data_IF_118393595944
#
_entry.id   IF_118393595944
#
_cell.length_a   1.000
_cell.length_b   1.000
_cell.length_c   1.000
_cell.angle_alpha   90.00
_cell.angle_beta   90.00
_cell.angle_gamma   90.00
#
_symmetry.space_group_name_H-M   'P 1'
#
loop_
_entity.id
_entity.type
_entity.pdbx_description
1 polymer ?
#
# COMPACT_ATOMS: atom_id res chain seq x y z
N UNK A 1 21.26 -6.98 12.57
CA UNK A 1 19.37 -6.04 12.71
C UNK A 1 18.86 -6.59 11.45
N UNK A 2 17.08 -7.29 11.63
CA UNK A 2 16.72 -7.50 11.13
C UNK A 2 15.63 -6.19 10.45
N UNK A 3 15.78 -5.64 9.22
CA UNK A 3 14.43 -4.59 8.83
C UNK A 3 13.90 -5.77 8.05
N UNK A 4 12.71 -4.98 8.13
CA UNK A 4 11.13 -5.72 8.12
C UNK A 4 10.14 -5.00 6.97
N UNK A 5 9.92 -5.06 5.81
CA UNK A 5 9.21 -3.77 5.09
C UNK A 5 8.06 -4.61 4.59
N UNK A 6 6.90 -3.74 4.77
CA UNK A 6 5.86 -4.66 4.72
C UNK A 6 5.06 -3.50 3.23
N UNK A 7 4.16 -3.83 2.00
CA UNK A 7 3.82 -3.36 1.33
C UNK A 7 2.26 -3.46 1.06
N UNK A 8 1.85 -2.21 1.18
CA UNK A 8 0.17 -2.75 1.33
C UNK A 8 -0.49 -1.79 -0.08
N UNK A 9 -1.11 -2.97 -0.85
CA UNK A 9 -1.76 -2.81 -2.29
C UNK A 9 -2.95 -1.61 -2.04
N UNK A 10 -2.66 -0.65 -2.67
CA UNK A 10 -4.17 -0.12 -2.92
C UNK A 10 -5.89 -0.62 -2.95
N UNK A 11 -6.80 -0.18 -3.04
CA UNK A 11 -8.24 -0.57 -3.29
C UNK A 11 -8.16 -1.61 -4.73
N UNK A 12 -8.92 -2.63 -4.93
CA UNK A 12 -8.50 -3.21 -6.11
C UNK A 12 -7.29 -3.92 -6.65
N UNK A 13 -6.17 -3.42 -6.21
CA UNK A 13 -4.73 -3.83 -6.28
C UNK A 13 -4.40 -5.18 -5.36
N UNK A 14 -3.36 -5.95 -5.93
CA UNK A 14 -2.90 -7.16 -5.49
C UNK A 14 -1.23 -7.31 -5.82
N UNK A 15 -0.62 -8.37 -5.27
CA UNK A 15 0.92 -8.18 -5.56
C UNK A 15 1.12 -8.87 -7.01
N UNK A 16 0.11 -8.80 -7.95
CA UNK A 16 0.65 -9.36 -9.23
C UNK A 16 0.25 -8.36 -10.23
N UNK A 17 -0.24 -6.84 -9.86
CA UNK A 17 -0.47 -5.51 -10.53
C UNK A 17 1.03 -5.05 -11.01
N UNK A 18 2.15 -5.67 -10.94
CA UNK A 18 3.16 -5.63 -11.94
C UNK A 18 3.13 -5.26 -12.91
N UNK A 19 2.43 -6.27 -13.79
CA UNK A 19 1.96 -6.45 -15.24
C UNK A 19 0.51 -6.09 -15.58
N UNK A 20 -0.19 -5.00 -14.55
CA UNK A 20 -2.00 -4.87 -14.67
C UNK A 20 -1.88 -3.88 -15.93
N UNK A 21 -2.94 -4.20 -16.66
CA UNK A 21 -3.02 -3.13 -18.01
C UNK A 21 -2.95 -1.89 -17.88
N UNK A 22 -3.69 -1.41 -16.46
CA UNK A 22 -4.30 0.28 -16.39
C UNK A 22 -2.60 0.86 -15.59
N UNK A 23 -1.58 0.07 -15.41
CA UNK A 23 -0.34 0.15 -14.67
C UNK A 23 0.60 0.32 -15.68
N UNK A 24 1.31 1.01 -16.49
CA UNK A 24 2.13 1.10 -18.07
C UNK A 24 3.10 0.58 -17.69
N UNK A 25 3.78 0.58 -15.98
CA UNK A 25 4.86 0.65 -16.01
C UNK A 25 5.10 -0.71 -14.46
N UNK A 26 4.02 -1.56 -14.35
CA UNK A 26 2.90 -1.55 -13.23
C UNK A 26 2.89 -1.05 -11.95
N UNK A 27 2.43 -1.22 -11.39
CA UNK A 27 1.61 -0.64 -10.13
C UNK A 27 2.68 0.09 -8.75
N UNK A 28 3.09 0.71 -8.26
CA UNK A 28 4.02 1.03 -7.52
C UNK A 28 4.33 0.17 -6.81
N UNK A 29 3.31 -0.26 -5.55
CA UNK A 29 3.73 -0.79 -4.14
C UNK A 29 4.05 -2.00 -4.64
N UNK A 30 3.28 -2.50 -5.77
CA UNK A 30 3.37 -4.00 -5.90
C UNK A 30 4.86 -4.43 -6.61
N UNK A 31 5.11 -3.33 -7.43
CA UNK A 31 6.52 -3.13 -8.71
C UNK A 31 8.20 -2.96 -7.06
N UNK A 32 7.57 -2.46 -6.30
CA UNK A 32 8.40 -2.10 -5.17
C UNK A 32 8.90 -3.25 -4.37
N UNK A 33 7.65 -3.97 -3.79
CA UNK A 33 7.80 -5.56 -3.17
C UNK A 33 8.41 -6.27 -4.36
N UNK A 34 8.00 -6.75 -5.22
CA UNK A 34 8.80 -7.64 -6.60
C UNK A 34 10.32 -7.10 -7.07
N UNK A 35 10.91 -5.87 -6.65
CA UNK A 35 11.89 -5.44 -6.52
C UNK A 35 13.16 -5.75 -5.29
N UNK A 36 11.93 -5.94 -3.90
CA UNK A 36 12.96 -6.32 -3.39
C UNK A 36 13.94 -7.66 -3.29
N UNK A 37 14.96 -7.02 -2.59
CA UNK A 37 16.19 -8.15 -2.89
C UNK A 37 16.48 -9.36 -2.04
N UNK A 38 15.47 -9.00 -0.65
CA UNK A 38 15.25 -9.80 0.58
C UNK A 38 14.80 -11.05 0.42
N UNK A 39 14.40 -11.64 1.08
CA UNK A 39 13.20 -12.87 1.71
C UNK A 39 11.77 -12.73 1.82
N UNK A 40 11.44 -12.87 1.44
CA UNK A 40 9.43 -12.68 1.42
C UNK A 40 9.15 -13.58 2.68
N UNK A 41 8.32 -12.79 3.79
CA UNK A 41 8.54 -13.76 5.37
C UNK A 41 9.43 -13.07 5.96
N UNK A 42 10.76 -13.10 5.58
CA UNK A 42 11.34 -12.57 6.88
C UNK A 42 11.89 -11.01 6.35
N UNK A 43 12.07 -10.72 5.52
CA UNK A 43 12.79 -9.39 5.23
C UNK A 43 11.90 -8.16 4.57
N UNK A 44 10.89 -8.95 4.06
CA UNK A 44 9.08 -8.06 3.61
C UNK A 44 7.83 -8.80 3.39
N UNK A 45 7.27 -8.27 3.43
CA UNK A 45 5.90 -9.09 2.78
C UNK A 45 5.11 -7.93 1.81
N UNK A 46 4.04 -8.61 0.75
CA UNK A 46 3.08 -7.92 0.06
C UNK A 46 2.38 -8.01 0.78
N UNK A 47 0.91 -7.20 0.84
CA UNK A 47 -0.60 -7.55 1.35
C UNK A 47 -1.50 -7.12 0.32
N UNK A 48 -2.45 -7.80 0.09
CA UNK A 48 -3.16 -7.79 -1.08
C UNK A 48 -4.01 -6.24 -0.44
N UNK A 49 -4.57 -5.62 -1.74
CA UNK A 49 -5.31 -4.63 -1.20
C UNK A 49 -6.97 -4.93 -0.87
N UNK A 50 -7.72 -4.26 -0.16
CA UNK A 50 -9.05 -4.30 0.04
C UNK A 50 -10.16 -4.31 -1.36
N UNK A 51 -10.73 -5.85 -1.20
CA UNK A 51 -11.69 -5.96 -2.62
C UNK A 51 -10.67 -6.48 -3.80
N UNK A 52 -9.72 -6.91 -3.57
CA UNK A 52 -8.77 -7.23 -4.60
C UNK A 52 -9.32 -8.81 -5.11
N UNK A 53 -10.25 -9.43 -4.28
CA UNK A 53 -10.37 -10.96 -4.38
C UNK A 53 -9.49 -11.62 -3.43
N UNK A 54 -8.77 -11.08 -2.20
CA UNK A 54 -7.86 -11.93 -1.78
C UNK A 54 -7.19 -13.05 -2.42
N UNK A 55 -6.60 -12.93 -3.07
CA UNK A 55 -5.61 -13.69 -3.94
C UNK A 55 -4.65 -14.66 -2.91
N UNK A 56 -4.40 -13.46 -2.06
CA UNK A 56 -3.66 -14.10 -1.12
C UNK A 56 -3.89 -14.48 0.34
N UNK A 57 -5.30 -15.30 -0.08
CA UNK A 57 -6.22 -15.77 1.34
C UNK A 57 -5.08 -16.93 1.77
N UNK A 58 -4.46 -17.88 1.24
CA UNK A 58 -3.15 -18.95 1.66
C UNK A 58 -2.80 -18.71 2.49
N UNK A 59 -2.03 -17.10 2.02
CA UNK A 59 -1.26 -16.80 2.79
C UNK A 59 -1.21 -16.10 3.99
N UNK A 60 -2.60 -15.67 4.77
CA UNK A 60 -2.60 -14.84 5.35
C UNK A 60 -2.56 -15.96 6.79
N UNK A 61 -2.07 -14.74 7.96
CA UNK A 61 -1.79 -15.23 9.05
C UNK A 61 -2.98 -15.25 10.27
N UNK A 62 -4.41 -15.03 9.48
CA UNK A 62 -5.72 -14.64 10.18
C UNK A 62 -6.81 -14.96 9.24
N UNK A 63 -7.66 -15.81 9.65
CA UNK A 63 -8.96 -16.15 9.52
C UNK A 63 -9.66 -14.75 8.80
N UNK A 64 -10.26 -14.97 7.09
CA UNK A 64 -10.91 -13.66 6.41
C UNK A 64 -12.21 -14.73 6.25
N UNK A 65 -13.04 -13.14 5.92
CA UNK A 65 -14.39 -13.43 5.34
C UNK A 65 -14.42 -13.59 4.32
N UNK A 66 -15.13 -14.02 3.17
CA UNK A 66 -15.50 -13.23 1.70
C UNK A 66 -16.08 -12.10 1.71
N UNK A 67 -16.03 -11.25 1.70
CA UNK A 67 -16.70 -9.93 1.41
C UNK A 67 -16.73 -9.78 -0.24
N UNK A 68 -17.97 -10.10 -0.33
CA UNK A 68 -18.51 -9.53 -2.08
C UNK A 68 -18.36 -8.21 -1.89
N UNK A 69 -18.99 -7.64 -3.46
CA UNK A 69 -19.12 -6.41 -3.85
C UNK A 69 -18.86 -5.02 -2.73
N UNK A 70 -19.79 -5.71 -1.75
CA UNK A 70 -20.82 -4.33 -1.16
C UNK A 70 -19.44 -3.89 0.35
N UNK A 71 -18.55 -5.39 0.72
CA UNK A 71 -18.14 -5.04 1.63
C UNK A 71 -16.80 -4.37 1.86
N UNK A 72 -16.29 -3.92 0.34
CA UNK A 72 -15.57 -3.69 -0.43
C UNK A 72 -15.54 -1.97 -0.95
N UNK A 73 -16.82 -1.33 -0.74
CA UNK A 73 -16.85 0.02 -0.75
C UNK A 73 -16.81 0.20 0.89
N UNK A 74 -17.40 -0.15 1.75
CA UNK A 74 -17.26 0.13 3.31
C UNK A 74 -16.02 -0.24 4.15
N UNK A 75 -15.04 -0.73 3.40
CA UNK A 75 -13.86 -0.93 4.07
C UNK A 75 -13.55 -2.54 4.85
N UNK A 76 -14.30 -3.07 4.78
CA UNK A 76 -14.18 -4.69 5.36
C UNK A 76 -12.53 -5.08 4.74
N UNK A 77 -11.85 -6.10 5.40
CA UNK A 77 -10.72 -6.86 5.11
C UNK A 77 -9.38 -6.04 6.15
N UNK A 78 -9.47 -4.96 6.59
CA UNK A 78 -8.11 -4.13 6.50
C UNK A 78 -7.74 -4.34 7.60
N UNK A 79 -8.71 -4.76 8.84
CA UNK A 79 -8.37 -5.01 10.27
C UNK A 79 -7.87 -6.21 10.42
N UNK A 80 -8.09 -7.23 8.84
CA UNK A 80 -7.13 -8.56 8.58
C UNK A 80 -5.86 -8.41 8.32
N UNK A 81 -6.01 -7.57 7.64
CA UNK A 81 -4.68 -7.64 6.63
C UNK A 81 -3.73 -6.55 7.85
N UNK A 82 -4.20 -6.02 8.59
CA UNK A 82 -3.56 -5.24 9.64
C UNK A 82 -2.78 -6.05 11.06
N UNK A 83 -3.75 -6.95 11.20
CA UNK A 83 -4.03 -8.33 11.88
C UNK A 83 -2.87 -9.30 11.47
N UNK A 84 -2.70 -9.62 10.32
CA UNK A 84 -1.78 -10.78 9.87
C UNK A 84 -0.69 -9.77 9.67
N UNK A 85 -0.11 -8.55 9.39
CA UNK A 85 1.06 -7.85 9.19
C UNK A 85 1.50 -8.05 10.88
N UNK A 86 0.89 -7.79 11.90
CA UNK A 86 0.95 -7.94 13.10
C UNK A 86 1.81 -9.22 13.57
N UNK A 87 1.06 -10.53 13.48
CA UNK A 87 1.10 -11.87 13.49
C UNK A 87 2.41 -12.05 12.50
N UNK A 88 2.56 -11.54 11.65
CA UNK A 88 4.26 -11.76 10.83
C UNK A 88 5.18 -10.94 11.28
N UNK A 89 5.25 -9.34 11.53
CA UNK A 89 5.74 -9.53 12.35
C UNK A 89 6.86 -9.92 13.69
N UNK A 90 5.74 -10.46 14.21
CA UNK A 90 5.89 -11.39 15.91
C UNK A 90 6.34 -12.90 15.40
N UNK A 91 6.11 -13.06 14.19
CA UNK A 91 6.56 -14.27 13.66
C UNK A 91 6.04 -15.73 13.77
N UNK A 92 4.56 -14.98 14.60
CA UNK A 92 3.36 -16.29 14.98
C UNK A 92 2.35 -16.17 14.23
N UNK A 93 2.05 -17.60 14.07
CA UNK A 93 0.48 -17.74 13.66
C UNK A 93 -0.35 -18.33 14.27
N UNK A 94 -1.50 -17.39 14.57
CA UNK A 94 -2.66 -18.40 15.61
C UNK A 94 -3.50 -18.65 14.72
N UNK A 95 -3.52 -18.49 13.66
CA UNK A 95 -4.36 -19.26 12.38
C UNK A 95 -4.07 -20.06 11.07
N UNK A 96 -3.79 -21.15 10.96
CA UNK A 96 -3.85 -21.93 9.84
C UNK A 96 -5.01 -22.41 8.92
N UNK A 97 -4.70 -22.25 7.34
CA UNK A 97 -5.78 -22.94 6.64
C UNK A 97 -5.78 -24.25 6.27
N UNK A 98 -5.59 -25.03 7.31
CA UNK A 98 -6.06 -26.72 7.59
C UNK A 98 -6.45 -27.41 5.90
N UNK A 99 -7.95 -26.86 5.57
CA UNK A 99 -8.15 -27.80 4.88
C UNK A 99 -7.61 -27.34 2.87
N UNK A 100 -7.61 -28.57 2.62
CA UNK A 100 -6.78 -29.04 1.22
C UNK A 100 -8.22 -27.53 0.12
N UNK A 101 -7.86 -27.09 -0.90
CA UNK A 101 -8.46 -26.69 -2.30
C UNK A 101 -8.71 -27.77 -2.84
N UNK A 102 -9.52 -28.18 -4.18
CA UNK A 102 -9.94 -28.83 -4.78
C UNK A 102 -8.40 -29.06 -5.97
N UNK A 103 -7.32 -27.88 -6.56
CA UNK A 103 -6.50 -27.99 -7.00
C UNK A 103 -5.40 -29.09 -6.42
N UNK A 104 -5.19 -28.65 -4.92
CA UNK A 104 -4.12 -29.30 -4.10
C UNK A 104 -4.27 -29.95 -4.02
N UNK A 105 -5.62 -31.03 -3.79
CA UNK A 105 -5.95 -32.13 -3.77
C UNK A 105 -5.94 -33.11 -4.70
N UNK A 106 -6.16 -32.52 -6.23
CA UNK A 106 -5.71 -33.47 -7.64
C UNK A 106 -4.29 -33.21 -8.16
N UNK A 107 -3.86 -32.10 -7.34
CA UNK A 107 -1.98 -32.29 -7.48
C UNK A 107 -1.54 -33.30 -6.65
N UNK A 108 -1.81 -33.00 -5.79
CA UNK A 108 -1.32 -34.68 -4.24
C UNK A 108 -1.81 -36.01 -4.90
N UNK A 109 -3.06 -36.13 -5.55
CA UNK A 109 -3.42 -37.54 -6.28
C UNK A 109 -2.67 -37.68 -7.34
N UNK A 110 -2.02 -36.27 -8.14
CA UNK A 110 -1.59 -37.00 -9.38
C UNK A 110 0.12 -37.03 -9.13
N UNK A 111 0.38 -36.02 -7.46
CA UNK A 111 2.21 -36.75 -7.15
C UNK A 111 2.13 -38.39 -6.57
N UNK A 112 1.13 -38.71 -6.29
CA UNK A 112 0.66 -40.16 -5.74
C UNK A 112 1.28 -40.28 -4.10
N UNK A 113 1.18 -38.86 -3.82
CA UNK A 113 1.07 -38.81 -2.36
C UNK A 113 -0.35 -39.28 -1.65
N UNK A 114 -0.17 -40.27 -0.67
CA UNK A 114 -0.99 -40.67 0.11
C UNK A 114 -1.90 -39.88 0.61
N UNK A 115 -3.27 -39.88 0.74
CA UNK A 115 -3.90 -38.39 1.22
C UNK A 115 -5.55 -39.48 0.85
N UNK A 116 -6.59 -38.86 2.38
CA UNK A 116 -7.76 -39.37 2.40
C UNK A 116 -8.29 -38.81 0.86
N UNK A 117 -9.84 -39.81 0.72
CA UNK A 117 -10.63 -39.68 -0.53
C UNK A 117 -11.49 -38.46 -0.50
N UNK A 118 -12.19 -37.72 -0.59
CA UNK A 118 -13.16 -36.70 -0.66
C UNK A 118 -14.26 -36.76 -0.02
N UNK A 119 -14.38 -35.96 0.91
CA UNK A 119 -16.07 -36.32 1.67
C UNK A 119 -16.80 -35.28 1.11
N UNK A 120 -17.76 -36.04 0.75
CA UNK A 120 -19.06 -35.35 0.03
C UNK A 120 -20.24 -35.16 1.08
N UNK A 121 -20.18 -33.91 1.80
CA UNK A 121 -21.62 -33.88 3.04
C UNK A 121 -22.89 -32.59 1.95
N UNK A 122 -23.70 -33.23 2.35
CA UNK A 122 -25.15 -32.13 2.52
C UNK A 122 -26.17 -32.93 1.25
N UNK A 123 -27.10 -31.92 0.95
CA UNK A 123 -28.14 -32.66 -0.06
C UNK A 123 -27.42 -32.76 -1.41
N UNK A 124 -28.44 -33.03 -2.14
CA UNK A 124 -28.41 -32.89 -4.07
C UNK A 124 -28.13 -31.68 -4.09
N UNK A 125 -29.41 -30.63 -3.47
CA UNK A 125 -29.09 -28.82 -4.24
C UNK A 125 -27.84 -28.39 -3.50
N UNK A 126 -27.05 -28.63 -2.28
CA UNK A 126 -25.91 -28.12 -1.49
C UNK A 126 -24.65 -29.28 -1.09
N UNK A 127 -24.34 -29.55 -2.01
CA UNK A 127 -23.09 -30.57 -1.88
C UNK A 127 -21.72 -29.56 -1.07
N UNK A 128 -21.85 -29.85 -0.01
CA UNK A 128 -19.90 -29.21 -0.11
C UNK A 128 -18.95 -30.94 -0.01
N UNK A 129 -17.77 -30.37 -0.65
CA UNK A 129 -16.97 -31.16 -0.87
C UNK A 129 -15.52 -31.01 0.02
N UNK A 130 -15.21 -32.03 1.06
CA UNK A 130 -14.02 -31.75 1.78
C UNK A 130 -12.82 -32.55 1.44
N UNK A 131 -11.70 -31.77 0.78
CA UNK A 131 -10.44 -32.22 0.34
C UNK A 131 -9.76 -32.88 1.26
N UNK A 132 -9.90 -32.92 2.28
CA UNK A 132 -9.02 -33.48 3.74
C UNK A 132 -7.98 -32.31 3.95
N UNK A 133 -7.39 -32.77 4.92
CA UNK A 133 -6.33 -31.59 5.31
C UNK A 133 -4.90 -31.82 5.13
N UNK A 134 -4.39 -30.75 5.12
CA UNK A 134 -2.78 -30.26 4.41
C UNK A 134 -1.94 -30.38 5.92
N UNK A 135 -0.99 -31.79 5.27
CA UNK A 135 0.29 -32.22 6.33
C UNK A 135 1.30 -31.16 6.67
N UNK A 136 1.52 -30.08 5.72
CA UNK A 136 2.05 -28.82 6.11
C UNK A 136 1.32 -27.64 5.74
N UNK A 137 0.66 -26.37 6.41
CA UNK A 137 0.44 -25.09 5.93
C UNK A 137 1.19 -24.28 5.66
N UNK A 138 0.75 -23.28 4.86
CA UNK A 138 1.91 -22.21 4.01
C UNK A 138 2.17 -21.04 5.59
N UNK A 139 1.43 -21.34 6.29
CA UNK A 139 1.65 -20.29 7.79
C UNK A 139 2.39 -20.91 8.05
N UNK A 140 2.75 -22.43 8.41
CA UNK A 140 3.82 -23.10 9.29
C UNK A 140 4.99 -22.85 8.26
N UNK A 141 5.52 -22.89 7.26
CA UNK A 141 6.07 -22.71 6.27
C UNK A 141 6.93 -21.16 6.41
N UNK A 142 5.99 -20.06 6.23
CA UNK A 142 6.66 -19.08 6.73
C UNK A 142 6.85 -18.38 8.07
N UNK A 143 6.22 -19.13 9.05
CA UNK A 143 6.88 -19.17 10.39
C UNK A 143 8.60 -19.69 10.35
N UNK A 144 8.87 -20.46 9.84
CA UNK A 144 10.10 -21.54 9.35
C UNK A 144 10.89 -20.42 9.15
N UNK A 145 10.21 -19.58 7.75
CA UNK A 145 11.26 -18.75 7.13
C UNK A 145 11.45 -17.57 8.24
N UNK A 146 10.60 -17.44 8.98
CA UNK A 146 11.01 -16.10 9.90
C UNK A 146 11.71 -16.32 10.20
N UNK A 147 11.57 -17.53 11.47
CA UNK A 147 12.61 -18.54 12.44
C UNK A 147 14.43 -18.50 12.21
N UNK A 148 14.20 -18.97 10.54
CA UNK A 148 15.48 -18.66 9.94
C UNK A 148 16.38 -18.11 9.38
N UNK A 149 15.41 -17.05 8.51
CA UNK A 149 16.18 -16.26 7.89
C UNK A 149 16.32 -14.45 8.73
N UNK A 150 15.67 -14.21 10.15
CA UNK A 150 15.43 -13.35 10.96
C UNK A 150 16.34 -13.34 11.56
N UNK A 151 17.54 -12.36 11.40
CA UNK A 151 18.77 -11.91 12.50
C UNK A 151 18.31 -11.56 13.76
N UNK A 152 19.16 -11.75 14.42
CA UNK A 152 18.53 -10.73 16.04
C UNK A 152 17.52 -11.16 16.59
N UNK A 153 16.62 -12.34 16.18
CA UNK A 153 15.41 -12.95 16.73
C UNK A 153 14.68 -12.70 15.65
N UNK A 154 13.17 -13.17 16.21
CA UNK A 154 11.92 -13.09 15.69
C UNK A 154 11.46 -11.92 15.36
N UNK A 155 11.89 -10.86 16.18
CA UNK A 155 10.78 -10.25 16.01
C UNK A 155 11.82 -8.43 15.25
N UNK A 156 11.35 -7.73 13.90
CA UNK A 156 12.36 -7.16 13.86
C UNK A 156 13.03 -6.24 14.73
N UNK A 157 13.87 -5.55 14.07
CA UNK A 157 14.63 -4.26 15.07
C UNK A 157 14.09 -3.09 14.37
N UNK A 158 13.43 -3.10 13.28
CA UNK A 158 12.96 -1.75 12.37
C UNK A 158 11.88 -2.27 11.82
N UNK A 159 10.60 -1.80 11.26
CA UNK A 159 9.42 -1.75 10.21
C UNK A 159 9.49 -0.38 9.33
N UNK A 160 9.43 -1.18 8.21
CA UNK A 160 9.17 0.09 6.79
C UNK A 160 7.58 -0.43 6.21
N UNK A 161 7.08 0.83 6.49
CA UNK A 161 6.19 0.64 5.67
C UNK A 161 5.62 1.17 4.70
N UNK A 162 5.16 0.71 3.22
CA UNK A 162 4.88 1.42 2.04
C UNK A 162 3.20 1.52 1.89
N UNK A 163 2.61 1.92 1.52
CA UNK A 163 1.55 1.55 1.15
C UNK A 163 0.21 2.96 0.07
N UNK A 164 -0.59 2.11 -0.87
CA UNK A 164 -1.54 3.32 -1.60
C UNK A 164 -2.75 3.32 -0.90
N UNK A 165 -3.46 4.02 -1.43
CA UNK A 165 -4.75 4.70 -1.06
C UNK A 165 -5.25 4.24 -0.17
N UNK A 166 -6.30 2.72 0.17
CA UNK A 166 -6.69 2.03 1.57
C UNK A 166 -5.14 1.54 2.27
N UNK A 167 -4.20 0.79 1.32
CA UNK A 167 -3.02 0.43 1.91
C UNK A 167 -1.98 1.48 2.28
N UNK A 168 -2.23 2.84 2.24
CA UNK A 168 -1.42 4.06 2.94
C UNK A 168 -2.96 4.00 4.50
N UNK A 169 -3.70 3.64 4.43
CA UNK A 169 -4.09 3.82 5.84
C UNK A 169 -3.75 2.34 6.24
N UNK A 170 -4.11 1.19 5.59
CA UNK A 170 -3.63 0.17 6.45
C UNK A 170 -1.94 0.55 7.19
N UNK A 171 -1.29 1.36 6.82
CA UNK A 171 0.30 1.38 7.35
C UNK A 171 0.04 2.67 8.58
N UNK A 172 -1.21 3.29 8.40
CA UNK A 172 -1.30 4.19 9.65
C UNK A 172 -2.01 3.22 10.95
N UNK A 173 -2.98 2.61 10.42
CA UNK A 173 -3.43 1.33 11.21
C UNK A 173 -2.44 0.37 12.04
N UNK A 174 -1.09 -0.12 11.22
CA UNK A 174 -0.35 -0.88 11.65
C UNK A 174 0.87 -0.26 12.44
N UNK A 175 0.64 0.69 12.25
CA UNK A 175 2.04 1.51 13.08
C UNK A 175 1.11 1.97 14.46
N UNK A 176 0.14 2.27 14.56
CA UNK A 176 -0.95 2.39 15.98
C UNK A 176 -1.23 1.28 16.19
N UNK A 177 -1.27 -0.12 15.44
CA UNK A 177 -1.74 -1.47 16.49
C UNK A 177 -0.05 -2.16 17.25
N UNK A 178 1.26 -1.58 16.83
CA UNK A 178 2.48 -1.91 16.94
C UNK A 178 2.92 -1.01 17.93
N UNK A 179 2.47 0.18 18.47
CA UNK A 179 2.55 1.20 19.35
C UNK A 179 1.51 0.65 20.86
N UNK A 180 0.51 0.13 20.27
CA UNK A 180 -0.16 -0.46 21.39
C UNK A 180 0.14 -2.18 21.52
N UNK A 181 1.16 -2.86 20.74
CA UNK A 181 1.10 -3.97 21.40
C UNK A 181 2.44 -4.12 22.14
N UNK A 182 2.47 -5.01 23.41
CA UNK A 182 3.68 -4.75 24.61
C UNK A 182 4.73 -4.97 23.89
N UNK A 183 5.32 -5.96 22.97
CA UNK A 183 6.53 -6.74 22.19
C UNK A 183 6.85 -5.79 21.45
N UNK A 184 5.97 -5.11 20.91
CA UNK A 184 6.29 -3.90 19.30
C UNK A 184 6.11 -2.33 19.59
N UNK A 185 5.80 -2.26 20.98
CA UNK A 185 5.94 -0.42 20.91
C UNK A 185 6.63 0.19 20.80
N UNK A 186 7.72 -0.44 21.01
CA UNK A 186 9.48 -0.15 21.09
C UNK A 186 10.17 -0.12 19.66
N UNK A 187 9.54 -0.96 18.76
CA UNK A 187 10.15 -1.16 17.38
C UNK A 187 10.00 0.29 16.15
N UNK A 188 11.05 0.90 16.61
CA UNK A 188 10.56 2.62 15.16
C UNK A 188 10.06 1.89 13.78
N UNK A 189 8.92 2.70 13.36
CA UNK A 189 8.54 2.08 12.14
C UNK A 189 8.47 3.97 11.32
N UNK A 190 9.03 3.38 9.76
CA UNK A 190 9.13 4.18 9.03
C UNK A 190 8.00 4.15 7.92
N UNK A 191 7.30 5.46 7.42
CA UNK A 191 6.01 5.50 6.27
C UNK A 191 6.67 5.76 5.43
N UNK A 192 5.88 5.62 3.84
CA UNK A 192 5.86 5.91 2.51
C UNK A 192 4.70 5.64 1.79
N UNK A 193 3.58 6.66 1.89
CA UNK A 193 2.41 6.89 1.74
C UNK A 193 2.03 7.43 0.50
N UNK A 194 1.11 6.26 -0.32
CA UNK A 194 0.63 7.35 -1.74
C UNK A 194 -0.84 7.60 -1.63
N UNK A 195 -0.77 8.96 -1.33
CA UNK A 195 -2.45 9.04 -1.22
C UNK A 195 -3.61 8.45 -0.74
N UNK A 196 -3.13 8.16 1.28
CA UNK A 196 -3.81 7.70 2.36
C UNK A 196 -5.43 7.95 1.96
N UNK A 197 -6.68 7.15 1.64
CA UNK A 197 -7.62 7.39 1.24
C UNK A 197 -8.23 6.27 2.31
N UNK A 198 -8.66 6.77 3.12
CA UNK A 198 -10.28 5.65 4.56
C UNK A 198 -11.41 5.77 3.68
N UNK A 199 -11.80 6.33 2.42
CA UNK A 199 -13.31 6.41 2.09
C UNK A 199 -14.25 6.77 2.95
N UNK A 200 -15.73 7.26 2.88
CA UNK A 200 -16.45 7.66 3.60
C UNK A 200 -16.54 7.50 5.01
N UNK A 201 -16.72 7.92 5.87
CA UNK A 201 -16.92 7.78 7.31
C UNK A 201 -15.78 7.20 8.17
N UNK A 202 -14.59 6.98 7.72
CA UNK A 202 -13.54 5.97 8.45
C UNK A 202 -12.17 6.90 8.66
N UNK A 203 -12.34 8.12 9.31
CA UNK A 203 -11.40 9.16 10.31
C UNK A 203 -11.46 8.60 11.40
N UNK A 204 -11.60 7.39 12.09
CA UNK A 204 -10.91 6.77 13.66
C UNK A 204 -9.82 7.42 13.72
N UNK A 205 -9.46 8.10 15.15
CA UNK A 205 -8.19 7.90 15.32
C UNK A 205 -7.10 7.31 14.84
N UNK A 206 -6.94 5.70 14.95
CA UNK A 206 -5.90 4.59 14.40
C UNK A 206 -5.42 5.32 12.72
N UNK A 207 -6.38 5.42 12.02
CA UNK A 207 -6.03 5.83 10.70
C UNK A 207 -6.06 7.33 10.46
N UNK A 208 -5.64 8.40 11.46
CA UNK A 208 -5.85 9.42 10.95
C UNK A 208 -4.87 10.01 12.38
N UNK A 209 -4.24 9.49 12.65
CA UNK A 209 -3.15 9.83 14.12
C UNK A 209 -2.13 8.61 13.69
N UNK A 210 -0.65 9.08 14.12
CA UNK A 210 0.60 8.36 14.19
C UNK A 210 0.84 8.78 15.54
N UNK A 211 1.46 7.36 15.90
CA UNK A 211 2.11 7.77 17.64
C UNK A 211 3.73 7.93 17.51
N UNK A 212 3.95 8.16 18.94
CA UNK A 212 5.42 7.93 18.78
C UNK A 212 6.81 7.05 18.48
N UNK A 213 6.31 6.03 17.75
CA UNK A 213 6.77 4.91 17.27
C UNK A 213 6.92 5.05 16.10
N UNK A 214 6.32 5.78 15.32
CA UNK A 214 6.48 6.59 13.60
C UNK A 214 8.09 7.70 13.78
N UNK A 215 9.44 7.19 13.30
CA UNK A 215 10.13 7.82 13.32
C UNK A 215 9.96 9.08 11.56
N UNK A 216 9.77 8.37 10.79
CA UNK A 216 9.50 9.06 9.09
C UNK A 216 8.21 8.79 8.90
N UNK A 217 7.56 10.08 8.34
CA UNK A 217 6.51 9.85 7.65
C UNK A 217 6.86 10.91 6.19
N UNK A 218 7.07 10.02 4.82
CA UNK A 218 6.75 10.36 3.74
C UNK A 218 5.79 10.32 2.89
N UNK A 219 4.74 11.12 2.38
CA UNK A 219 3.93 10.61 1.51
C UNK A 219 3.65 11.94 0.35
N UNK A 220 3.23 11.20 -0.61
CA UNK A 220 2.81 12.26 -1.89
C UNK A 220 1.63 12.35 -2.23
N UNK A 221 0.73 13.03 -2.43
CA UNK A 221 -0.30 13.22 -2.62
C UNK A 221 -1.20 13.86 -3.65
N UNK A 222 -2.34 13.64 -4.25
CA UNK A 222 -2.74 13.69 -5.93
C UNK A 222 -3.59 14.86 -5.63
N UNK A 223 -2.57 16.23 -6.17
CA UNK A 223 -3.56 17.43 -6.17
C UNK A 223 -4.26 17.85 -7.01
N UNK A 224 -4.70 16.91 -8.15
CA UNK A 224 -5.40 16.87 -9.06
C UNK A 224 -7.03 15.83 -9.18
N UNK A 225 -7.08 14.91 -7.66
CA UNK A 225 -7.70 14.74 -7.49
C UNK A 225 -9.15 14.77 -6.77
N UNK A 226 -10.84 14.83 -7.32
CA UNK A 226 -11.58 15.41 -7.02
C UNK A 226 -12.93 14.29 -7.08
N UNK A 227 -12.83 13.01 -7.01
CA UNK A 227 -13.56 11.83 -6.94
C UNK A 227 -14.49 12.25 -5.27
N UNK A 228 -15.77 12.21 -5.28
CA UNK A 228 -16.20 12.73 -3.70
C UNK A 228 -15.95 11.04 -2.85
N UNK A 229 -15.38 11.36 -1.80
CA UNK A 229 -15.19 10.23 -0.95
C UNK A 229 -14.09 9.75 -0.79
N UNK A 230 -12.40 10.68 -1.85
CA UNK A 230 -11.29 10.41 -1.89
C UNK A 230 -10.64 11.26 -1.77
N UNK A 231 -10.87 11.73 -0.34
CA UNK A 231 -10.52 12.73 1.01
C UNK A 231 -9.55 11.87 1.27
N UNK A 232 -7.77 12.33 0.89
CA UNK A 232 -7.05 11.73 1.75
C UNK A 232 -6.84 12.31 2.98
N UNK A 233 -6.12 11.54 3.94
CA UNK A 233 -5.31 11.61 5.55
C UNK A 233 -4.05 12.17 5.37
N UNK A 234 -3.64 13.07 5.98
CA UNK A 234 -2.55 13.92 6.37
C UNK A 234 -2.76 13.24 7.69
N UNK A 235 -2.04 12.57 8.33
CA UNK A 235 -2.08 12.35 9.65
C UNK A 235 -1.77 13.28 10.82
N UNK A 236 -2.06 13.36 12.14
CA UNK A 236 -1.56 14.06 13.33
C UNK A 236 -0.43 13.53 13.59
N UNK A 237 1.03 13.88 13.50
CA UNK A 237 2.36 12.82 14.23
C UNK A 237 2.45 13.16 15.49
N UNK A 238 2.84 12.44 16.45
CA UNK A 238 3.71 12.70 17.41
C UNK A 238 4.72 13.93 17.91
N UNK A 239 4.73 14.21 18.18
CA UNK A 239 6.45 15.47 18.62
C UNK A 239 7.14 14.43 17.93
N UNK A 240 8.35 15.31 17.22
CA UNK A 240 9.60 14.04 16.68
C UNK A 240 9.40 13.55 15.76
N UNK A 241 8.48 13.03 15.04
CA UNK A 241 8.31 12.21 14.04
C UNK A 241 8.90 13.33 12.92
N UNK A 242 9.71 13.16 12.13
CA UNK A 242 10.22 13.57 10.70
C UNK A 242 8.66 13.49 9.39
N UNK A 243 8.16 14.76 9.33
CA UNK A 243 7.31 14.54 8.57
C UNK A 243 7.73 15.21 7.17
N UNK A 244 7.36 14.68 5.97
CA UNK A 244 7.41 15.08 4.72
C UNK A 244 6.78 15.08 3.95
N UNK A 245 6.02 15.80 2.90
CA UNK A 245 4.42 15.74 2.97
C UNK A 245 4.58 16.54 1.32
N UNK A 246 4.41 15.97 -0.16
CA UNK A 246 4.55 17.02 -1.30
C UNK A 246 2.93 16.41 -2.26
N UNK A 247 2.71 17.33 -3.21
CA UNK A 247 1.78 17.62 -3.68
C UNK A 247 2.35 17.24 -4.85
N UNK A 248 1.84 16.15 -6.03
CA UNK A 248 2.00 15.69 -7.26
C UNK A 248 0.77 15.57 -8.54
N UNK A 249 1.52 16.06 -9.14
CA UNK A 249 0.15 16.42 -10.62
C UNK A 249 -0.84 15.17 -10.78
N UNK A 250 -1.77 14.97 -11.21
CA UNK A 250 -2.32 13.89 -11.65
C UNK A 250 -3.42 13.44 -10.73
N UNK A 251 -4.08 12.37 -10.69
CA UNK A 251 -5.35 11.83 -9.80
C UNK A 251 -4.89 10.24 -9.33
N UNK A 252 -5.60 9.94 -8.19
CA UNK A 252 -5.53 9.02 -7.34
C UNK A 252 -4.72 7.64 -7.61
N UNK A 253 -4.52 7.09 -8.92
CA UNK A 253 -4.28 6.46 -9.16
C UNK A 253 -2.63 6.48 -10.17
N UNK A 254 -2.38 7.98 -10.12
CA UNK A 254 -1.39 8.28 -11.31
C UNK A 254 -0.21 8.18 -10.87
N UNK A 255 -0.04 8.50 -9.36
CA UNK A 255 1.48 8.52 -8.52
C UNK A 255 1.34 6.61 -8.49
N UNK A 256 0.38 6.02 -8.54
CA UNK A 256 0.63 4.26 -8.17
C UNK A 256 1.19 3.70 -9.56
N UNK A 257 1.79 4.44 -10.46
CA UNK A 257 1.84 3.85 -11.91
C UNK A 257 0.57 4.09 -13.20
N UNK A 258 -0.61 4.77 -13.00
CA UNK A 258 -1.76 5.09 -13.69
C UNK A 258 -0.75 6.22 -15.24
N UNK A 259 -0.79 5.95 -16.28
CA UNK A 259 -0.38 6.94 -16.94
C UNK A 259 -1.53 7.33 -18.05
N UNK A 260 -2.60 7.00 -17.87
CA UNK A 260 -3.48 7.86 -18.57
C UNK A 260 -3.96 8.77 -18.61
N UNK A 261 -4.58 9.52 -19.91
CA UNK A 261 -4.96 11.32 -19.70
C UNK A 261 -6.18 10.95 -18.54
N UNK A 262 -6.72 10.38 -18.30
CA UNK A 262 -8.06 10.58 -17.21
C UNK A 262 -7.62 9.80 -15.86
N UNK A 263 -6.28 9.75 -15.46
CA UNK A 263 -5.54 8.55 -14.32
C UNK A 263 -6.83 7.44 -14.53
N UNK A 264 -7.32 6.85 -14.89
CA UNK A 264 -8.21 5.74 -14.84
C UNK A 264 -8.31 4.28 -16.26
N UNK A 265 -9.45 4.31 -16.28
CA UNK A 265 -9.33 2.36 -17.32
C UNK A 265 -8.65 3.49 -18.37
N UNK A 266 -7.79 2.72 -19.16
CA UNK A 266 -7.16 3.68 -20.43
C UNK A 266 -8.59 3.59 -22.37
N UNK A 267 -8.17 4.31 -22.16
CA UNK A 267 -9.05 3.97 -23.65
C UNK A 267 -8.98 3.86 -25.02
N UNK A 268 -7.28 3.67 -24.99
CA UNK A 268 -6.87 3.06 -26.21
C UNK A 268 -5.09 2.86 -25.72
N UNK A 269 -4.40 2.03 -26.67
CA UNK A 269 -3.33 1.85 -26.52
C UNK A 269 -2.41 3.02 -26.18
N UNK A 270 -2.40 4.22 -26.80
CA UNK A 270 -1.81 5.31 -26.96
C UNK A 270 -1.48 6.08 -25.70
N UNK A 271 -3.06 6.12 -25.03
CA UNK A 271 -3.28 6.81 -24.00
C UNK A 271 -2.17 6.09 -22.54
N UNK A 272 -2.46 4.81 -22.66
CA UNK A 272 -1.37 3.87 -21.21
C UNK A 272 -0.24 5.17 -20.72
N UNK A 273 0.53 5.62 -21.89
CA UNK A 273 1.95 6.68 -21.48
C UNK A 273 1.88 8.07 -21.69
N UNK A 274 0.51 8.42 -21.24
CA UNK A 274 -0.25 10.19 -21.95
C UNK A 274 0.84 10.46 -20.33
N UNK A 275 1.00 10.24 -19.33
CA UNK A 275 1.23 11.37 -18.01
C UNK A 275 2.47 9.84 -17.05
N UNK A 276 3.73 9.80 -17.95
CA UNK A 276 4.59 9.06 -16.91
C UNK A 276 4.99 9.51 -15.57
N UNK A 277 5.17 10.60 -16.07
CA UNK A 277 6.09 11.66 -15.12
C UNK A 277 5.94 11.23 -13.50
N UNK A 278 4.83 11.86 -13.29
CA UNK A 278 4.77 11.48 -11.80
C UNK A 278 4.97 10.55 -11.26
N UNK A 279 4.51 9.34 -12.00
CA UNK A 279 4.52 7.83 -11.02
C UNK A 279 6.55 7.56 -11.10
N UNK A 280 7.04 7.91 -11.88
CA UNK A 280 8.63 7.94 -12.04
C UNK A 280 9.23 8.88 -10.88
N UNK A 281 8.81 9.70 -10.89
CA UNK A 281 9.23 10.72 -9.84
C UNK A 281 8.81 10.27 -8.64
N UNK A 282 7.46 10.02 -8.07
CA UNK A 282 7.32 9.62 -6.79
C UNK A 282 8.12 7.68 -6.67
N UNK A 283 8.38 6.82 -7.74
CA UNK A 283 8.63 5.53 -7.46
C UNK A 283 10.01 5.83 -7.55
N UNK A 284 11.08 7.28 -7.86
CA UNK A 284 12.34 7.25 -7.68
C UNK A 284 12.36 7.84 -6.03
N UNK A 285 11.70 8.83 -5.49
CA UNK A 285 11.52 8.67 -3.92
C UNK A 285 11.55 7.74 -3.34
N UNK A 286 10.27 6.75 -3.21
CA UNK A 286 10.32 5.52 -2.60
C UNK A 286 11.32 4.96 -2.68
N UNK A 287 12.01 4.85 -4.09
CA UNK A 287 13.55 3.30 -3.85
C UNK A 287 13.81 4.09 -3.06
N UNK A 288 14.38 5.65 -3.31
CA UNK A 288 15.44 6.34 -2.25
C UNK A 288 15.12 6.36 -0.96
N UNK A 289 14.23 6.77 -0.09
CA UNK A 289 13.64 6.54 1.03
C UNK A 289 13.66 4.92 1.85
N UNK A 290 13.50 4.06 1.21
CA UNK A 290 13.69 2.52 0.88
C UNK A 290 15.31 2.53 1.39
N UNK A 291 16.06 2.66 0.47
CA UNK A 291 17.49 2.60 1.07
C UNK A 291 17.81 2.95 1.68
N UNK A 292 17.34 4.14 2.04
CA UNK A 292 17.73 4.97 3.39
C UNK A 292 17.38 4.46 4.63
N UNK A 293 16.47 3.68 4.37
CA UNK A 293 15.58 2.89 5.62
C UNK A 293 16.49 1.55 6.07
N UNK A 294 17.60 1.09 5.23
CA UNK A 294 18.16 -0.14 5.25
C UNK A 294 17.58 -0.73 4.45
N UNK A 295 16.40 -1.07 2.84
CA UNK A 295 15.85 -1.87 2.20
C UNK A 295 16.98 -2.05 1.18
N UNK A 296 17.07 -3.43 0.79
CA UNK A 296 18.17 -3.43 -0.75
C UNK A 296 17.25 -3.82 -1.64
N UNK A 297 17.19 -3.00 -2.75
CA UNK A 297 16.08 -3.17 -4.02
C UNK A 297 16.72 -3.38 -5.14
N UNK A 298 16.35 -3.99 -5.72
CA UNK A 298 16.70 -4.46 -7.53
C UNK A 298 15.88 -3.85 -8.13
N UNK A 299 16.32 -3.49 -9.70
CA UNK A 299 15.79 -3.04 -10.50
C UNK A 299 15.53 -1.77 -10.44
N UNK A 300 16.18 -0.85 -9.14
CA UNK A 300 15.59 0.79 -9.40
C UNK A 300 15.80 1.61 -10.22
N UNK A 301 15.26 2.83 -10.45
CA UNK A 301 15.09 3.67 -11.57
C UNK A 301 16.74 4.44 -11.74
N UNK A 302 16.90 4.62 -10.32
CA UNK A 302 18.11 5.19 -10.46
C UNK A 302 18.38 6.86 -10.95
N UNK A 303 17.13 7.72 -10.73
CA UNK A 303 17.47 8.93 -11.58
C UNK A 303 18.33 10.08 -11.22
N UNK A 304 18.85 10.60 -12.07
CA UNK A 304 20.10 11.67 -11.49
C UNK A 304 19.38 12.98 -11.59
N UNK A 305 20.09 14.03 -11.14
CA UNK A 305 18.93 15.13 -11.01
C UNK A 305 18.41 16.12 -12.17
N UNK A 306 19.17 15.46 -13.12
CA UNK A 306 19.14 15.90 -14.53
C UNK A 306 17.82 15.23 -15.08
N UNK A 307 16.98 14.15 -14.91
CA UNK A 307 16.23 13.58 -14.98
C UNK A 307 15.40 13.86 -14.40
N UNK A 308 15.76 14.02 -12.88
CA UNK A 308 14.22 14.95 -12.30
C UNK A 308 13.69 15.74 -12.63
N UNK A 309 14.43 16.79 -12.92
CA UNK A 309 14.66 18.27 -13.81
C UNK A 309 13.93 18.16 -14.90
N UNK A 310 14.36 17.05 -15.71
CA UNK A 310 13.40 16.66 -17.13
C UNK A 310 11.91 16.03 -16.15
N UNK A 311 11.63 15.65 -15.38
CA UNK A 311 10.08 14.94 -15.16
C UNK A 311 9.60 16.11 -14.88
N UNK A 312 10.02 16.42 -13.90
CA UNK A 312 9.16 17.90 -13.36
C UNK A 312 8.78 18.54 -14.46
N UNK A 313 9.86 19.26 -14.44
CA UNK A 313 9.63 20.28 -16.06
C UNK A 313 8.27 19.58 -16.82
N UNK A 314 8.25 18.29 -17.53
CA UNK A 314 7.45 17.78 -18.63
C UNK A 314 5.89 17.97 -17.72
N UNK A 315 5.79 18.10 -16.17
CA UNK A 315 4.69 18.01 -15.43
C UNK A 315 4.49 18.95 -15.29
N UNK A 316 5.41 20.23 -15.31
CA UNK A 316 4.72 21.60 -15.02
C UNK A 316 4.48 21.94 -16.00
N UNK A 317 5.00 21.98 -17.43
CA UNK A 317 4.67 22.45 -18.59
C UNK A 317 3.27 21.68 -19.33
N UNK A 318 2.75 20.61 -18.74
CA UNK A 318 1.14 19.73 -18.62
C UNK A 318 0.37 20.00 -17.69
N UNK A 319 0.54 21.22 -16.75
CA UNK A 319 -0.12 21.75 -16.11
C UNK A 319 -1.76 21.75 -16.32
N UNK A 320 -2.20 22.22 -17.16
CA UNK A 320 -3.17 22.20 -18.09
C UNK A 320 -4.27 21.28 -18.10
N UNK A 321 -3.46 20.02 -18.48
CA UNK A 321 -4.23 18.97 -19.04
C UNK A 321 -4.44 18.21 -17.24
N UNK A 322 -3.25 18.60 -16.67
CA UNK A 322 -4.06 17.93 -15.26
C UNK A 322 -5.11 18.15 -14.73
N UNK A 323 -5.24 19.44 -14.80
CA UNK A 323 -6.44 20.53 -14.59
C UNK A 323 -7.64 19.62 -15.38
N UNK A 324 -7.91 19.26 -16.49
CA UNK A 324 -8.47 18.52 -17.40
C UNK A 324 -9.30 17.33 -16.35
N UNK A 325 -8.70 16.75 -15.42
CA UNK A 325 -8.94 15.23 -14.69
C UNK A 325 -9.75 15.85 -13.84
N UNK A 326 -9.73 17.10 -13.36
CA UNK A 326 -10.47 17.78 -12.49
C UNK A 326 -12.40 17.18 -12.38
N UNK A 327 -12.56 16.97 -13.84
CA UNK A 327 -14.13 17.14 -14.14
C UNK A 327 -13.91 15.01 -14.15
N UNK A 328 -13.03 14.23 -13.84
CA UNK A 328 -13.24 12.78 -13.71
C UNK A 328 -13.85 12.42 -12.52
N UNK A 329 -14.31 10.95 -12.44
CA UNK A 329 -14.66 10.76 -11.35
C UNK A 329 -14.26 8.72 -11.06
N UNK A 330 -14.09 8.71 -9.60
CA UNK A 330 -13.77 7.12 -9.61
C UNK A 330 -15.47 7.03 -9.16
N UNK A 331 -16.13 7.86 -8.39
CA UNK A 331 -17.80 7.59 -7.81
C UNK A 331 -18.60 8.07 -8.45
N UNK A 332 -18.56 8.75 -9.44
CA UNK A 332 -19.90 9.25 -10.49
C UNK A 332 -19.48 11.10 -9.93
N UNK A 333 -19.31 11.07 -8.86
CA UNK A 333 -19.65 12.75 -8.37
C UNK A 333 -17.81 13.09 -8.26
N UNK A 334 -18.13 14.37 -8.28
CA UNK A 334 -16.80 15.31 -8.02
C UNK A 334 -16.94 16.32 -6.97
N UNK A 335 -16.09 16.40 -6.41
CA UNK A 335 -16.08 17.07 -4.55
C UNK A 335 -15.23 18.51 -5.20
N UNK A 336 -15.63 19.68 -5.11
CA UNK A 336 -14.96 21.03 -5.27
C UNK A 336 -14.73 21.63 -3.38
N UNK A 337 -14.16 21.66 -2.97
CA UNK A 337 -14.11 22.99 -2.01
C UNK A 337 -12.94 23.79 -2.05
N UNK A 338 -13.77 25.43 -2.55
CA UNK A 338 -13.51 26.33 -3.09
C UNK A 338 -12.53 26.00 -4.19
N UNK A 339 -12.64 25.43 -5.49
CA UNK A 339 -11.75 25.10 -6.05
C UNK A 339 -10.69 24.54 -5.86
N UNK A 340 -10.19 23.86 -4.80
CA UNK A 340 -9.34 23.06 -4.70
C UNK A 340 -9.05 21.38 -4.40
N UNK A 341 -8.63 20.87 -3.95
CA UNK A 341 -9.49 19.08 -3.23
C UNK A 341 -9.32 19.20 -1.83
N UNK A 342 -10.72 18.63 -1.74
CA UNK A 342 -11.01 18.56 -0.29
C UNK A 342 -9.85 17.28 0.57
N UNK A 343 -9.47 17.59 1.64
CA UNK A 343 -8.54 16.60 2.14
C UNK A 343 -8.86 16.69 3.60
N UNK A 344 -8.22 15.94 4.57
CA UNK A 344 -8.32 15.62 5.86
C UNK A 344 -6.73 15.70 6.87
N UNK A 345 -7.33 16.77 7.59
CA UNK A 345 -5.99 17.08 8.10
C UNK A 345 -6.27 16.39 9.65
N UNK A 346 -5.56 15.06 9.98
CA UNK A 346 -6.13 14.18 11.13
C UNK A 346 -7.67 14.08 10.84
N UNK A 347 -8.87 14.34 11.30
CA UNK A 347 -10.18 13.96 11.51
C UNK A 347 -10.73 15.43 10.89
N UNK A 348 -9.85 16.60 10.08
CA UNK A 348 -10.72 17.77 10.34
C UNK A 348 -10.72 18.12 8.25
N UNK A 349 -11.86 17.90 8.06
CA UNK A 349 -11.84 18.66 6.41
C UNK A 349 -11.32 20.16 6.15
N UNK A 350 -10.12 20.24 5.23
CA UNK A 350 -9.81 21.28 5.00
C UNK A 350 -8.86 21.35 3.37
N UNK A 351 -9.07 22.83 2.89
CA UNK A 351 -8.49 22.75 1.48
C UNK A 351 -6.81 22.39 1.20
N UNK A 352 -6.60 21.70 0.42
CA UNK A 352 -5.44 21.22 0.06
C UNK A 352 -3.86 22.12 0.29
N UNK A 353 -4.17 23.38 -0.08
CA UNK A 353 -3.15 24.01 0.41
C UNK A 353 -3.21 24.57 1.50
N UNK A 354 -3.82 24.57 2.31
CA UNK A 354 -3.99 24.65 4.36
C UNK A 354 -3.16 24.20 4.66
N UNK A 355 -2.53 23.20 4.32
CA UNK A 355 -1.73 22.16 4.79
C UNK A 355 -0.26 22.19 4.41
N UNK A 356 0.07 23.28 5.20
CA UNK A 356 1.50 23.87 5.84
C UNK A 356 1.55 24.13 6.78
N UNK A 357 2.67 24.32 7.28
CA UNK A 357 3.91 24.99 8.41
C UNK A 357 5.01 23.76 8.61
N UNK A 358 5.25 24.41 10.31
CA UNK A 358 6.69 24.03 10.45
C UNK A 358 6.73 22.22 10.82
N UNK A 359 6.00 21.89 10.51
CA UNK A 359 5.65 20.99 11.34
C UNK A 359 6.03 19.80 10.03
N UNK A 360 6.03 19.93 9.27
CA UNK A 360 6.39 19.87 7.75
C UNK A 360 7.69 20.00 7.64
N UNK A 361 8.71 19.11 6.32
CA UNK A 361 9.68 19.17 5.71
C UNK A 361 9.83 18.99 4.13
N UNK A 362 9.64 19.85 3.53
CA UNK A 362 9.50 21.23 3.24
C UNK A 362 8.15 22.10 4.52
N UNK A 363 8.44 23.55 4.93
CA UNK A 363 7.22 23.71 5.40
C UNK A 363 6.34 24.13 4.55
N UNK A 364 6.46 24.41 3.59
CA UNK A 364 5.68 24.67 2.38
C UNK A 364 4.70 23.92 1.64
N UNK A 365 4.90 22.20 2.36
CA UNK A 365 3.65 21.17 2.59
C UNK A 365 3.15 20.72 1.41
N UNK A 366 1.89 20.53 1.47
CA UNK A 366 0.93 20.50 0.24
C UNK A 366 1.07 21.50 -1.20
N UNK A 367 1.91 22.87 -0.84
CA UNK A 367 1.99 23.61 -1.88
C UNK A 367 3.36 24.11 -2.35
N UNK A 368 3.89 22.97 -1.99
CA UNK A 368 5.32 22.93 -2.19
C UNK A 368 5.56 22.85 -3.85
N UNK A 369 6.45 23.67 -4.80
CA UNK A 369 6.34 23.43 -6.16
C UNK A 369 7.30 22.18 -6.51
N UNK A 370 6.93 21.15 -7.46
CA UNK A 370 7.45 20.11 -8.02
C UNK A 370 8.32 20.63 -8.95
N UNK A 371 8.74 21.57 -9.28
CA UNK A 371 10.00 21.95 -9.99
C UNK A 371 11.10 22.28 -9.30
N UNK A 372 11.00 22.49 -7.47
CA UNK A 372 11.91 22.87 -6.32
C UNK A 372 12.47 21.52 -5.95
N UNK A 373 13.33 21.03 -6.41
CA UNK A 373 14.26 19.35 -6.52
C UNK A 373 15.00 19.80 -4.96
N UNK A 374 15.52 21.03 -4.82
CA UNK A 374 15.75 21.26 -3.46
C UNK A 374 15.17 20.84 -2.03
N UNK A 375 13.40 20.82 -2.51
CA UNK A 375 12.86 20.52 -1.46
C UNK A 375 12.67 19.06 -0.94
N UNK A 376 13.39 18.05 -1.84
CA UNK A 376 13.76 16.69 -1.86
C UNK A 376 14.55 16.50 -1.45
N UNK A 377 15.98 17.43 -1.32
CA UNK A 377 17.20 17.22 -1.03
C UNK A 377 17.00 16.10 0.15
N UNK A 378 16.65 16.25 0.78
CA UNK A 378 16.38 15.84 2.46
C UNK A 378 16.23 13.84 2.64
N UNK A 379 15.48 13.81 1.36
CA UNK A 379 15.01 12.47 1.18
C UNK A 379 16.07 11.65 0.18
N UNK A 380 17.05 12.22 -0.14
CA UNK A 380 18.27 11.60 -1.03
C UNK A 380 19.18 11.27 0.38
#
# INVERSE_FOLDING_TARGET
MTVLTIFFCGTGSNKFDVTHENFWDGELVSTLAANHAGREFAEWIVVDGPGSGNLQADDLFTKTKEYGLTGTLFGKGWEENVRHAVNIIKGKCNWQREQLTEQEYNRLKAAGIPIDDVKVEGSWFWRKYNYGERSVTQQTLQEQIIKTFRKDGVIPTQVNLVGWSRGGISCHMLANAMLNDPQLKHIPVNVFALDPVPGIGNFQDQRVRLGANVKEYVAFFARDERSKGFSCVIPQTAVGTKTSIYPMAGRHATMAGNATAAGGVPTSSSDLKTFIEPGRVVRHFAETCLKRWGVRLNKTLNLSEADLLRLTGAIASAEARYKLMHKVSYTYFTELDQGERYVSLGSKGVPFSAVKGSIYTPATGLTTSVLELAAYKHLR
#
